data_IF_274165117271
#
_entry.id   IF_274165117271
#
_cell.length_a   1.000
_cell.length_b   1.000
_cell.length_c   1.000
_cell.angle_alpha   90.00
_cell.angle_beta   90.00
_cell.angle_gamma   90.00
#
_symmetry.space_group_name_H-M   'P 1'
#
loop_
_entity.id
_entity.type
_entity.pdbx_description
1 polymer ?
#
# COMPACT_ATOMS: atom_id res chain seq x y z
N UNK A 1 5.80 26.75 -4.47
CA UNK A 1 6.21 25.74 -4.79
C UNK A 1 6.23 24.91 -3.17
N UNK A 2 5.92 23.39 -3.80
CA UNK A 2 5.79 22.30 -2.93
C UNK A 2 6.97 21.79 -2.12
N UNK A 3 6.66 21.54 -0.72
CA UNK A 3 7.81 20.78 -0.53
C UNK A 3 8.16 19.63 -1.47
N UNK A 4 9.77 19.53 -0.95
CA UNK A 4 9.92 17.77 -1.56
C UNK A 4 10.63 17.00 -0.46
N UNK A 5 9.97 16.15 -0.73
CA UNK A 5 10.60 15.04 0.44
C UNK A 5 11.80 14.16 -0.67
N UNK A 6 12.71 13.30 0.66
CA UNK A 6 13.60 12.70 0.19
C UNK A 6 13.00 10.64 0.02
N UNK A 7 12.59 9.84 -0.67
CA UNK A 7 12.23 8.55 -0.25
C UNK A 7 13.46 7.54 -1.44
N UNK A 8 12.93 6.59 -0.96
CA UNK A 8 13.69 5.52 -1.22
C UNK A 8 13.00 3.93 -1.72
N UNK A 9 12.96 3.30 -3.06
CA UNK A 9 12.36 2.84 -3.56
C UNK A 9 13.33 1.58 -4.07
N UNK A 10 12.73 -0.03 -3.52
CA UNK A 10 13.71 -1.22 -4.23
C UNK A 10 12.68 -1.66 -5.34
N UNK A 11 13.09 -1.65 -6.20
CA UNK A 11 12.28 -2.34 -7.64
C UNK A 11 12.98 -3.33 -8.64
N UNK A 12 12.39 -3.56 -9.56
CA UNK A 12 13.23 -5.14 -10.65
C UNK A 12 13.88 -4.06 -11.23
N UNK A 13 15.40 -4.06 -11.48
CA UNK A 13 15.83 -3.52 -12.71
C UNK A 13 15.88 -3.18 -14.35
N UNK A 14 14.86 -3.76 -14.23
CA UNK A 14 13.88 -3.85 -15.60
C UNK A 14 13.57 -2.53 -15.73
N UNK A 15 12.87 -1.87 -14.66
CA UNK A 15 11.97 -0.96 -14.88
C UNK A 15 12.89 0.22 -15.38
N UNK A 16 14.46 0.38 -15.47
CA UNK A 16 15.18 1.38 -15.98
C UNK A 16 15.42 1.61 -16.86
N UNK A 17 14.59 0.26 -18.01
CA UNK A 17 14.47 0.15 -19.70
C UNK A 17 13.18 1.45 -19.58
N UNK A 18 11.99 1.08 -18.99
CA UNK A 18 10.81 1.94 -18.91
C UNK A 18 10.95 3.38 -18.91
N UNK A 19 11.68 3.77 -17.88
CA UNK A 19 12.39 5.04 -16.98
C UNK A 19 13.11 5.85 -18.47
N UNK A 20 13.90 5.08 -19.21
CA UNK A 20 15.00 5.64 -20.27
C UNK A 20 13.77 5.78 -21.61
N UNK A 21 13.23 4.71 -21.54
CA UNK A 21 12.60 5.20 -23.01
C UNK A 21 10.91 5.95 -22.41
N UNK A 22 10.60 6.24 -21.68
CA UNK A 22 9.89 6.95 -21.48
C UNK A 22 9.25 7.80 -20.40
N UNK A 23 10.77 7.78 -19.75
CA UNK A 23 10.40 9.25 -18.65
C UNK A 23 9.93 8.82 -17.56
N UNK A 24 9.45 7.89 -17.24
CA UNK A 24 8.20 6.91 -16.89
C UNK A 24 7.92 6.01 -16.35
N UNK A 25 7.61 5.13 -15.41
CA UNK A 25 7.13 4.14 -14.67
C UNK A 25 5.91 3.92 -13.71
N UNK A 26 5.17 2.99 -14.19
CA UNK A 26 3.93 2.94 -13.86
C UNK A 26 3.49 0.92 -13.38
N UNK A 27 3.56 0.72 -12.30
CA UNK A 27 3.49 -0.35 -12.04
C UNK A 27 2.36 -1.28 -12.78
N UNK A 28 3.19 -2.74 -13.53
CA UNK A 28 2.06 -3.24 -14.50
C UNK A 28 1.34 -4.41 -14.23
N UNK A 29 -0.29 -4.39 -14.27
CA UNK A 29 -0.71 -5.54 -13.78
C UNK A 29 -0.39 -6.97 -13.98
N UNK A 30 0.59 -7.14 -14.93
CA UNK A 30 0.72 -8.17 -15.79
C UNK A 30 2.18 -9.00 -14.53
N UNK A 31 3.09 -7.86 -13.66
CA UNK A 31 3.79 -8.62 -12.43
C UNK A 31 3.08 -8.47 -11.35
N UNK A 32 1.98 -7.94 -10.98
CA UNK A 32 1.57 -8.79 -10.10
C UNK A 32 0.77 -10.00 -9.98
N UNK A 33 0.42 -10.06 -11.52
CA UNK A 33 -0.01 -11.59 -11.79
C UNK A 33 0.71 -12.83 -11.65
N UNK A 34 1.91 -12.63 -12.22
CA UNK A 34 3.12 -13.74 -12.28
C UNK A 34 3.20 -13.68 -10.80
N UNK A 35 3.69 -12.49 -9.76
CA UNK A 35 4.01 -12.65 -8.73
C UNK A 35 3.00 -13.51 -7.41
N UNK A 36 1.38 -13.45 -7.89
CA UNK A 36 0.60 -13.47 -7.27
C UNK A 36 0.10 -15.40 -7.46
N UNK A 37 -0.12 -15.18 -8.91
CA UNK A 37 -0.57 -16.58 -9.03
C UNK A 37 -1.88 -16.81 -8.83
N UNK A 38 -2.45 -17.92 -8.05
CA UNK A 38 -3.87 -18.01 -7.91
C UNK A 38 -4.28 -16.88 -6.48
N UNK A 39 -3.43 -16.26 -5.95
CA UNK A 39 -4.13 -15.13 -5.07
C UNK A 39 -4.12 -13.72 -5.27
N UNK A 40 -3.80 -13.61 -6.50
CA UNK A 40 -3.77 -12.33 -7.53
C UNK A 40 -5.31 -11.90 -7.44
N UNK A 41 -6.55 -12.52 -7.94
CA UNK A 41 -7.97 -11.86 -7.34
C UNK A 41 -7.53 -10.85 -6.25
N UNK A 42 -8.01 -11.52 -4.60
CA UNK A 42 -8.11 -11.04 -3.87
C UNK A 42 -6.86 -9.88 -3.52
N UNK A 43 -5.78 -9.85 -3.89
CA UNK A 43 -4.93 -9.13 -3.99
C UNK A 43 -5.54 -7.65 -5.11
N UNK A 44 -5.95 -7.97 -6.07
CA UNK A 44 -6.24 -6.69 -6.71
C UNK A 44 -7.54 -6.49 -6.19
N UNK A 45 -8.30 -7.33 -5.66
CA UNK A 45 -9.45 -6.17 -4.31
C UNK A 45 -9.25 -5.02 -3.52
N UNK A 46 -7.97 -5.68 -2.73
CA UNK A 46 -7.50 -4.88 -1.91
C UNK A 46 -6.82 -3.45 -2.42
N UNK A 47 -5.92 -3.73 -3.89
CA UNK A 47 -5.23 -2.69 -4.55
C UNK A 47 -6.16 -2.01 -5.14
N UNK A 48 -7.91 -2.37 -5.48
CA UNK A 48 -8.23 -1.52 -6.03
C UNK A 48 -9.27 -0.91 -5.07
N UNK A 49 -9.77 -1.19 -4.14
CA UNK A 49 -10.03 -0.66 -2.64
C UNK A 49 -9.13 0.88 -2.44
N UNK A 50 -7.71 0.34 -2.14
CA UNK A 50 -6.62 1.19 -2.19
C UNK A 50 -6.77 2.57 -3.17
N UNK A 51 -6.35 1.82 -4.51
CA UNK A 51 -6.74 2.95 -5.72
C UNK A 51 -7.95 4.05 -5.30
N UNK A 52 -9.22 3.63 -5.05
CA UNK A 52 -10.14 4.42 -4.64
C UNK A 52 -10.07 5.25 -3.66
N UNK A 53 -9.66 4.82 -2.50
CA UNK A 53 -9.24 5.73 -1.58
C UNK A 53 -8.64 6.67 -1.40
N UNK A 54 -7.21 6.31 -2.25
CA UNK A 54 -6.35 7.05 -2.34
C UNK A 54 -6.54 8.32 -2.98
N UNK A 55 -7.48 8.48 -4.48
CA UNK A 55 -7.88 9.89 -5.35
C UNK A 55 -8.52 10.61 -4.48
N UNK A 56 -9.08 10.62 -3.32
CA UNK A 56 -9.46 11.50 -1.95
C UNK A 56 -8.56 11.87 -1.42
N UNK A 57 -7.30 11.81 -1.51
CA UNK A 57 -6.31 11.89 -0.65
C UNK A 57 -5.10 12.62 -1.36
N UNK A 58 -4.74 12.01 -3.03
CA UNK A 58 -3.81 13.07 -3.63
C UNK A 58 -4.00 12.54 -5.15
N UNK A 59 -3.64 13.32 -6.39
CA UNK A 59 -3.84 12.94 -7.75
C UNK A 59 -3.34 11.39 -7.78
N UNK A 60 -4.17 10.57 -8.72
CA UNK A 60 -3.81 9.28 -8.81
C UNK A 60 -3.82 9.43 -10.75
N UNK A 61 -2.65 9.45 -11.32
CA UNK A 61 -2.96 8.96 -12.86
C UNK A 61 -3.72 8.11 -13.07
N UNK A 62 -5.04 8.25 -14.59
CA UNK A 62 -5.76 7.31 -14.63
C UNK A 62 -5.52 5.79 -15.24
N UNK A 63 -3.94 5.77 -16.01
CA UNK A 63 -3.19 4.41 -15.94
C UNK A 63 -2.58 4.07 -15.00
N UNK A 64 -2.61 4.22 -13.58
CA UNK A 64 -2.40 3.93 -12.69
C UNK A 64 -2.66 2.90 -11.65
N UNK A 65 -2.79 1.24 -11.71
CA UNK A 65 -3.64 0.72 -11.18
C UNK A 65 -3.44 0.19 -9.48
N UNK A 66 -1.75 0.97 -9.62
CA UNK A 66 -1.18 -0.15 -8.11
C UNK A 66 -0.03 0.97 -7.59
N UNK A 67 -0.44 1.03 -6.49
CA UNK A 67 0.93 1.94 -5.69
C UNK A 67 2.31 1.53 -5.81
N UNK A 68 3.46 2.36 -6.09
CA UNK A 68 5.01 1.74 -5.80
C UNK A 68 4.88 2.24 -4.45
N UNK A 69 5.53 1.34 -3.38
CA UNK A 69 5.60 1.34 -2.19
C UNK A 69 6.91 1.82 -1.96
N UNK A 70 7.22 3.29 -0.74
CA UNK A 70 8.45 3.74 -0.54
C UNK A 70 8.44 3.81 0.97
N UNK A 71 10.58 3.73 1.32
CA UNK A 71 10.40 4.33 2.47
C UNK A 71 10.54 5.72 2.58
N UNK A 72 10.30 6.10 3.98
CA UNK A 72 10.12 7.42 4.19
C UNK A 72 11.78 8.27 4.75
N UNK A 73 12.19 6.97 5.23
CA UNK A 73 13.70 7.04 5.95
C UNK A 73 14.59 6.63 5.30
N UNK A 74 15.84 6.95 5.15
CA UNK A 74 17.10 6.14 4.88
C UNK A 74 17.09 4.46 5.77
N UNK A 75 17.21 4.70 7.03
CA UNK A 75 17.70 3.79 7.86
C UNK A 75 16.17 2.56 7.55
N UNK A 76 15.28 2.66 6.84
CA UNK A 76 13.98 2.25 6.94
C UNK A 76 14.26 1.29 5.39
N UNK A 77 15.30 1.66 4.70
CA UNK A 77 15.29 1.14 3.07
C UNK A 77 15.66 -0.32 3.10
N UNK A 78 14.35 -0.77 1.95
CA UNK A 78 14.69 -2.40 1.99
C UNK A 78 16.21 -2.52 0.87
N UNK A 79 17.00 -3.23 1.76
CA UNK A 79 18.42 -3.73 1.24
C UNK A 79 17.95 -3.84 -0.02
N UNK A 80 19.10 -3.57 -0.75
CA UNK A 80 19.47 -4.11 -2.55
C UNK A 80 19.76 -5.32 -2.31
N UNK A 81 19.13 -6.39 -3.65
CA UNK A 81 19.28 -7.68 -3.89
C UNK A 81 19.49 -7.95 -5.38
N UNK A 82 20.37 -8.63 -5.71
CA UNK A 82 20.42 -9.40 -7.20
C UNK A 82 18.93 -9.56 -7.87
N UNK A 83 19.25 -8.57 -9.61
CA UNK A 83 18.43 -8.42 -10.14
C UNK A 83 17.32 -7.11 -10.18
N UNK A 84 17.55 -6.35 -8.87
CA UNK A 84 16.51 -5.15 -8.32
C UNK A 84 18.00 -4.33 -7.86
N UNK A 85 17.13 -2.74 -8.17
CA UNK A 85 17.64 -1.44 -8.22
C UNK A 85 17.33 -0.76 -6.87
N UNK A 86 17.99 -0.13 -6.19
CA UNK A 86 17.27 0.73 -5.11
C UNK A 86 17.50 2.26 -5.47
N UNK A 87 16.49 2.83 -5.22
CA UNK A 87 16.15 4.26 -6.24
C UNK A 87 16.02 5.05 -4.98
N UNK A 88 16.57 6.15 -4.90
CA UNK A 88 16.66 7.11 -4.36
C UNK A 88 16.43 8.61 -4.94
N UNK A 89 15.23 9.16 -4.81
CA UNK A 89 14.11 9.73 -5.23
C UNK A 89 13.80 11.15 -4.24
N UNK A 90 13.47 11.90 -5.42
CA UNK A 90 12.97 13.45 -4.87
C UNK A 90 11.22 13.81 -5.30
N UNK A 91 10.58 13.77 -4.68
CA UNK A 91 9.03 13.70 -4.84
C UNK A 91 8.37 15.13 -4.21
N UNK A 92 7.47 15.76 -4.94
CA UNK A 92 6.86 16.97 -4.01
C UNK A 92 5.90 15.77 -3.13
N UNK A 93 5.32 16.17 -1.81
CA UNK A 93 5.05 16.25 -0.90
C UNK A 93 3.50 15.94 -0.35
N UNK A 94 2.29 16.61 -2.33
CA UNK A 94 1.51 16.44 -2.83
C UNK A 94 1.66 15.19 -3.41
N UNK A 95 2.64 14.30 -3.96
CA UNK A 95 2.21 12.94 -4.59
C UNK A 95 2.68 11.83 -3.65
N UNK A 96 2.83 12.10 -2.66
CA UNK A 96 3.12 11.36 -1.92
C UNK A 96 2.51 11.27 -0.63
N UNK A 97 1.31 9.86 -0.52
CA UNK A 97 0.88 9.28 0.55
C UNK A 97 0.93 8.53 1.01
N UNK A 98 1.31 8.70 2.68
CA UNK A 98 2.02 8.01 3.45
C UNK A 98 0.93 7.24 4.79
N UNK A 99 1.13 6.35 5.01
CA UNK A 99 0.22 5.57 6.16
C UNK A 99 1.25 4.73 6.82
N UNK A 100 0.04 4.60 8.14
CA UNK A 100 0.75 3.37 9.70
C UNK A 100 0.90 1.85 8.46
N UNK A 101 2.03 1.37 8.69
CA UNK A 101 2.29 0.19 8.41
C UNK A 101 1.63 -0.51 9.16
N UNK A 102 1.08 -0.88 10.23
CA UNK A 102 0.60 -2.13 10.85
C UNK A 102 -0.86 -1.73 10.40
N UNK A 103 -1.79 -0.24 9.97
CA UNK A 103 -2.82 -0.42 9.38
C UNK A 103 -2.78 -1.06 8.05
N UNK A 104 -2.11 -1.05 7.13
CA UNK A 104 -1.89 -1.47 5.77
C UNK A 104 -1.69 -3.15 5.86
N UNK A 105 -1.14 -3.46 6.93
CA UNK A 105 -0.94 -4.86 7.08
C UNK A 105 -2.21 -5.91 6.97
N UNK A 106 -2.95 -5.19 8.46
CA UNK A 106 -4.34 -5.47 8.42
C UNK A 106 -4.86 -5.81 7.18
N UNK A 107 -4.87 -4.56 6.61
CA UNK A 107 -5.33 -4.59 4.73
C UNK A 107 -5.48 -5.87 4.10
N UNK A 108 -3.87 -5.77 4.02
CA UNK A 108 -3.73 -6.53 2.69
C UNK A 108 -4.28 -8.26 3.71
N UNK A 109 -3.97 -8.89 5.15
CA UNK A 109 -5.18 -10.22 5.74
C UNK A 109 -5.92 -9.81 5.66
N UNK A 110 -7.41 -8.83 5.14
CA UNK A 110 -8.30 -8.39 5.49
C UNK A 110 -9.05 -8.42 6.68
N UNK A 111 -8.29 -7.85 7.34
CA UNK A 111 -8.32 -7.44 8.91
C UNK A 111 -8.83 -6.40 9.45
N UNK A 112 -9.75 -6.06 10.37
CA UNK A 112 -10.05 -5.04 10.98
C UNK A 112 -9.06 -3.65 11.23
N UNK A 113 -9.47 -2.43 11.55
CA UNK A 113 -8.61 -1.79 11.60
C UNK A 113 -9.35 -0.83 12.84
N UNK A 114 -9.23 -0.98 14.07
CA UNK A 114 -9.69 -0.37 15.39
C UNK A 114 -9.49 1.03 15.18
N UNK A 115 -10.52 2.06 16.29
CA UNK A 115 -9.95 3.07 16.25
C UNK A 115 -9.49 2.95 17.69
N UNK A 116 -9.93 2.36 19.09
CA UNK A 116 -8.79 2.15 19.94
C UNK A 116 -9.18 0.11 20.63
N UNK A 117 -8.67 0.32 21.48
CA UNK A 117 -8.39 -0.99 22.26
C UNK A 117 -10.01 -1.34 22.62
N UNK A 118 -11.06 -0.78 23.14
CA UNK A 118 -12.04 -0.91 23.17
C UNK A 118 -12.89 -1.56 22.37
N UNK A 119 -13.18 -0.64 21.29
CA UNK A 119 -13.29 -1.45 19.56
C UNK A 119 -12.67 -2.67 19.64
N UNK A 120 -11.54 -2.55 19.52
CA UNK A 120 -10.60 -4.28 19.05
C UNK A 120 -11.60 -5.43 19.93
N UNK A 121 -11.51 -4.92 21.21
CA UNK A 121 -12.70 -5.76 21.84
C UNK A 121 -13.91 -6.57 21.61
N UNK A 122 -14.18 -5.58 21.53
CA UNK A 122 -16.18 -5.94 21.08
C UNK A 122 -16.08 -6.17 19.79
N UNK A 123 -14.84 -5.90 18.33
CA UNK A 123 -15.11 -7.28 17.28
C UNK A 123 -14.58 -7.83 17.55
N UNK A 124 -13.58 -8.58 18.52
CA UNK A 124 -13.10 -9.85 18.89
C UNK A 124 -13.82 -10.39 19.56
N UNK A 125 -15.24 -9.75 20.50
CA UNK A 125 -16.26 -10.84 20.95
C UNK A 125 -17.11 -10.88 20.03
N UNK A 126 -17.83 -9.85 18.93
CA UNK A 126 -18.40 -10.32 17.75
C UNK A 126 -17.78 -11.80 16.69
N UNK A 127 -16.61 -11.77 16.44
CA UNK A 127 -15.80 -12.53 15.78
C UNK A 127 -16.16 -14.19 16.19
N UNK A 128 -15.56 -14.26 17.95
CA UNK A 128 -16.01 -15.21 18.90
C UNK A 128 -17.19 -15.77 19.00
N UNK A 129 -17.94 -14.68 19.06
CA UNK A 129 -19.97 -15.09 18.97
C UNK A 129 -20.11 -16.18 17.76
N UNK A 130 -19.15 -16.36 16.93
CA UNK A 130 -19.85 -16.43 15.20
C UNK A 130 -18.59 -17.60 15.14
N UNK A 131 -17.94 -17.57 15.88
CA UNK A 131 -16.54 -19.07 15.45
C UNK A 131 -15.74 -19.18 14.52
N UNK A 132 -15.25 -17.43 14.18
CA UNK A 132 -14.77 -17.08 13.05
C UNK A 132 -13.37 -15.87 13.47
N UNK A 133 -12.70 -15.57 12.24
CA UNK A 133 -11.58 -14.63 12.49
C UNK A 133 -11.90 -13.81 11.20
N UNK A 134 -11.44 -12.58 11.16
CA UNK A 134 -11.37 -11.70 10.07
C UNK A 134 -10.96 -12.31 8.91
N UNK A 135 -10.07 -12.93 8.67
CA UNK A 135 -9.61 -13.26 7.31
C UNK A 135 -10.93 -14.41 6.50
N UNK A 136 -11.13 -15.13 7.64
CA UNK A 136 -12.22 -16.37 7.54
C UNK A 136 -13.66 -15.58 7.16
N UNK A 137 -13.99 -14.79 7.65
CA UNK A 137 -15.22 -13.98 7.55
C UNK A 137 -15.22 -13.07 6.17
N UNK A 138 -14.19 -12.46 5.90
CA UNK A 138 -13.96 -11.63 4.82
C UNK A 138 -14.08 -12.23 3.32
N UNK A 139 -13.24 -14.13 3.69
CA UNK A 139 -13.39 -14.76 2.39
C UNK A 139 -14.79 -15.57 1.98
N UNK A 140 -15.76 -15.66 3.22
CA UNK A 140 -16.52 -16.47 3.64
C UNK A 140 -18.10 -15.56 2.36
N UNK A 141 -18.63 -16.67 1.86
CA UNK A 141 -20.11 -15.39 1.43
C UNK A 141 -21.29 -15.83 2.64
N UNK A 142 -20.37 -16.59 4.22
CA UNK A 142 -21.89 -16.67 5.22
C UNK A 142 -21.75 -15.28 6.00
N UNK A 143 -20.54 -14.42 6.15
CA UNK A 143 -20.44 -13.20 6.99
C UNK A 143 -20.58 -11.83 6.01
N UNK A 144 -21.76 -11.77 5.67
CA UNK A 144 -21.45 -10.62 4.64
C UNK A 144 -21.50 -9.03 5.45
N UNK A 145 -22.18 -9.08 6.74
CA UNK A 145 -22.35 -7.92 7.76
C UNK A 145 -21.07 -7.80 8.57
N UNK A 146 -20.28 -8.95 8.43
CA UNK A 146 -18.75 -8.80 9.35
C UNK A 146 -17.62 -8.40 8.09
N UNK A 147 -17.89 -8.73 6.76
CA UNK A 147 -17.04 -8.36 5.55
C UNK A 147 -17.32 -6.66 5.71
N UNK A 148 -18.72 -6.51 5.53
CA UNK A 148 -18.93 -4.87 5.64
C UNK A 148 -18.24 -4.49 6.81
N UNK A 149 -17.86 -4.53 7.96
CA UNK A 149 -17.55 -3.91 8.64
C UNK A 149 -16.10 -3.91 8.53
N UNK A 150 -15.34 -4.89 8.26
CA UNK A 150 -13.91 -5.11 8.10
C UNK A 150 -13.22 -3.99 7.40
N UNK A 151 -14.00 -4.57 5.95
CA UNK A 151 -13.94 -3.10 4.74
C UNK A 151 -14.28 -1.55 4.77
N UNK A 152 -15.63 -1.33 5.63
CA UNK A 152 -15.72 0.05 6.38
C UNK A 152 -14.15 0.71 7.52
N UNK A 153 -13.93 -0.31 8.01
CA UNK A 153 -12.71 0.53 8.84
C UNK A 153 -11.34 0.54 8.22
N UNK A 154 -11.35 -0.02 6.82
CA UNK A 154 -10.20 0.21 6.25
C UNK A 154 -9.47 1.85 5.84
N UNK A 155 -11.33 2.52 5.89
CA UNK A 155 -11.17 4.37 5.94
C UNK A 155 -10.32 4.53 6.60
N UNK A 156 -10.13 4.11 8.01
CA UNK A 156 -9.29 4.43 9.03
C UNK A 156 -7.75 4.85 8.45
N UNK A 157 -7.05 4.20 7.54
CA UNK A 157 -5.88 3.83 7.08
C UNK A 157 -5.29 5.15 6.54
N UNK A 158 -6.55 6.43 6.77
CA UNK A 158 -5.89 7.88 6.62
C UNK A 158 -6.50 8.92 7.85
N UNK A 159 -6.97 8.24 8.76
CA UNK A 159 -6.76 8.62 9.81
C UNK A 159 -6.03 8.65 10.87
N UNK A 160 -5.13 9.84 10.90
CA UNK A 160 -3.97 10.09 11.77
C UNK A 160 -4.06 10.44 13.30
N UNK A 161 -5.20 10.18 13.46
CA UNK A 161 -5.38 10.66 14.96
C UNK A 161 -5.84 8.66 15.54
N UNK A 162 -5.69 7.90 14.84
CA UNK A 162 -5.61 6.33 15.57
C UNK A 162 -4.00 6.01 14.54
N UNK A 163 -3.55 5.56 15.67
CA UNK A 163 -1.73 5.07 15.64
C UNK A 163 -2.10 3.53 16.22
N UNK A 164 -1.43 2.64 15.14
CA UNK A 164 -1.08 1.42 15.44
C UNK A 164 0.21 1.06 15.28
N UNK A 165 1.07 1.68 14.68
CA UNK A 165 2.59 1.48 14.76
C UNK A 165 3.05 2.92 14.52
N UNK A 166 4.18 3.16 15.25
CA UNK A 166 5.15 4.53 14.59
C UNK A 166 5.84 4.40 13.51
N UNK A 167 5.59 3.12 13.01
CA UNK A 167 6.58 3.00 11.04
C UNK A 167 5.10 3.47 10.37
N UNK A 168 5.83 4.78 9.74
CA UNK A 168 5.10 4.72 8.22
C UNK A 168 6.29 4.42 6.91
N UNK A 169 5.20 4.26 6.06
CA UNK A 169 5.82 4.26 4.48
C UNK A 169 4.44 4.98 3.35
N UNK A 170 5.27 4.40 2.75
CA UNK A 170 4.66 5.98 1.84
C UNK A 170 4.35 5.05 0.64
N UNK A 171 3.36 5.53 -0.05
CA UNK A 171 3.06 5.07 -1.56
C UNK A 171 2.85 6.28 -2.93
N UNK A 172 3.72 5.99 -3.85
CA UNK A 172 3.81 6.65 -4.90
C UNK A 172 2.49 5.95 -6.30
N UNK A 173 2.10 6.72 -7.18
CA UNK A 173 1.32 6.53 -8.23
C UNK A 173 2.34 5.60 -9.86
N UNK A 174 3.39 6.76 -9.28
CA UNK A 174 3.64 6.37 -10.62
C UNK A 174 5.88 6.98 -10.61
N UNK A 175 6.71 6.41 -11.17
CA UNK A 175 8.23 7.05 -10.69
C UNK A 175 8.40 7.67 -12.03
N UNK A 176 8.56 9.15 -12.41
CA UNK A 176 9.48 9.49 -13.23
C UNK A 176 10.92 9.65 -12.62
N UNK A 177 11.77 9.66 -14.25
CA UNK A 177 12.98 9.38 -14.18
C UNK A 177 13.96 10.58 -13.52
N UNK A 178 13.17 11.97 -13.95
CA UNK A 178 13.49 13.12 -13.03
C UNK A 178 13.28 13.40 -11.42
N UNK A 179 12.85 12.62 -10.98
CA UNK A 179 12.89 12.52 -9.43
C UNK A 179 14.02 11.25 -8.89
N UNK A 180 15.02 10.73 -9.68
CA UNK A 180 15.25 9.78 -9.11
C UNK A 180 17.50 11.05 -9.09
N UNK A 181 17.27 10.55 -7.29
CA UNK A 181 19.04 11.26 -7.14
C UNK A 181 20.02 9.74 -7.33
N UNK A 182 19.91 8.83 -6.69
CA UNK A 182 20.90 7.55 -6.73
C UNK A 182 19.89 6.50 -7.16
N UNK A 183 20.87 5.53 -7.68
CA UNK A 183 20.54 4.67 -7.94
C UNK A 183 21.96 3.59 -7.57
N UNK A 184 20.99 2.56 -6.58
CA UNK A 184 22.23 1.53 -6.17
C UNK A 184 22.08 0.31 -6.56
N UNK A 185 23.20 -0.26 -7.90
CA UNK A 185 23.11 -1.59 -8.63
C UNK A 185 23.59 -3.00 -7.31
#
# INVERSE_FOLDING_TARGET
MGSKVRVWTKQNANILGDLDKNGRYIVKREYIQQKMEDHAQLYFDVYNWYRKAAEEIAPVPDDAEYPIWVSLKESEKIPNSEGNVLLEIEVNEEDLITVDIEKWGRIVNYGYIPKDRADQREHDKMLSSYGTNDCSAYMSPFFPIIKKKIIKSWDRIFDESITLSPVRVGTLWELKKEWITKIEK
#
